data_IF_225340945382
#
_entry.id   IF_225340945382
#
_cell.length_a   1.000
_cell.length_b   1.000
_cell.length_c   1.000
_cell.angle_alpha   90.00
_cell.angle_beta   90.00
_cell.angle_gamma   90.00
#
_symmetry.space_group_name_H-M   'P 1'
#
loop_
_entity.id
_entity.type
_entity.pdbx_description
1 polymer ?
#
# COMPACT_ATOMS: atom_id res chain seq x y z
N UNK A 1 36.65 3.86 -29.68
CA UNK A 1 36.01 5.23 -29.30
C UNK A 1 33.93 4.94 -29.52
N UNK A 2 34.14 3.92 -30.24
CA UNK A 2 32.81 3.73 -30.52
C UNK A 2 31.73 3.32 -29.65
N UNK A 3 32.72 2.45 -28.64
CA UNK A 3 32.22 1.83 -27.37
C UNK A 3 31.71 2.99 -26.02
N UNK A 4 32.74 3.86 -26.40
CA UNK A 4 31.92 4.68 -25.45
C UNK A 4 31.06 5.63 -25.47
N UNK A 5 30.48 5.75 -26.61
CA UNK A 5 29.06 6.28 -27.06
C UNK A 5 27.90 5.27 -26.87
N UNK A 6 28.24 4.07 -26.78
CA UNK A 6 27.42 2.78 -26.88
C UNK A 6 27.37 2.35 -24.71
N UNK A 7 28.76 2.69 -24.09
CA UNK A 7 28.80 2.82 -23.10
C UNK A 7 27.78 3.63 -22.11
N UNK A 8 27.69 4.58 -22.89
CA UNK A 8 26.68 5.77 -22.34
C UNK A 8 25.73 5.78 -22.42
N UNK A 9 25.02 4.90 -23.57
CA UNK A 9 23.77 4.68 -23.49
C UNK A 9 23.03 3.86 -23.10
N UNK A 10 23.81 2.84 -22.48
CA UNK A 10 23.28 1.83 -21.61
C UNK A 10 23.40 2.21 -20.04
N UNK A 11 24.05 3.55 -19.55
CA UNK A 11 24.37 4.17 -18.81
C UNK A 11 22.80 4.99 -18.10
N UNK A 12 22.69 5.23 -19.44
CA UNK A 12 21.13 6.09 -19.27
C UNK A 12 20.18 5.91 -18.95
N UNK A 13 20.11 4.46 -19.81
CA UNK A 13 18.78 3.76 -19.94
C UNK A 13 18.49 3.10 -18.43
N UNK A 14 19.51 2.81 -17.67
CA UNK A 14 19.45 1.67 -16.22
C UNK A 14 18.69 2.87 -15.95
N UNK A 15 19.64 3.67 -15.52
CA UNK A 15 19.13 5.01 -14.70
C UNK A 15 17.82 5.86 -14.76
N UNK A 16 16.93 5.74 -15.94
CA UNK A 16 15.61 5.72 -16.34
C UNK A 16 14.83 4.98 -15.75
N UNK A 17 15.23 3.79 -15.98
CA UNK A 17 14.51 2.43 -15.68
C UNK A 17 14.45 2.61 -14.01
N UNK A 18 15.57 3.19 -13.21
CA UNK A 18 15.50 2.71 -12.05
C UNK A 18 14.25 3.89 -11.71
N UNK A 19 14.01 5.08 -12.14
CA UNK A 19 13.73 6.30 -11.86
C UNK A 19 12.16 5.82 -11.99
N UNK A 20 11.95 4.99 -13.02
CA UNK A 20 10.49 4.51 -13.56
C UNK A 20 9.69 3.48 -12.49
N UNK A 21 10.60 2.66 -11.83
CA UNK A 21 10.58 1.47 -11.09
C UNK A 21 9.83 2.82 -9.63
N UNK A 22 10.71 3.65 -9.20
CA UNK A 22 10.44 4.09 -8.34
C UNK A 22 9.11 4.84 -8.04
N UNK A 23 8.57 5.68 -8.93
CA UNK A 23 7.53 6.50 -9.25
C UNK A 23 6.69 5.32 -9.14
N UNK A 24 6.29 4.11 -9.98
CA UNK A 24 5.35 3.19 -10.21
C UNK A 24 5.16 2.56 -8.86
N UNK A 25 6.20 2.03 -7.39
CA UNK A 25 6.77 1.97 -6.58
C UNK A 25 5.64 2.78 -5.50
N UNK A 26 5.28 3.74 -5.52
CA UNK A 26 4.52 4.83 -4.56
C UNK A 26 3.24 4.81 -5.03
N UNK A 27 2.53 4.63 -5.86
CA UNK A 27 1.52 4.40 -6.20
C UNK A 27 1.35 2.86 -5.86
N UNK A 28 1.72 1.95 -6.49
CA UNK A 28 1.83 0.63 -5.82
C UNK A 28 1.56 0.49 -4.58
N UNK A 29 2.54 0.89 -3.85
CA UNK A 29 2.57 0.34 -2.44
C UNK A 29 1.09 1.31 -1.79
N UNK A 30 0.84 2.48 -2.03
CA UNK A 30 -0.13 2.98 -1.65
C UNK A 30 -1.48 2.06 -1.97
N UNK A 31 -1.63 1.66 -2.85
CA UNK A 31 -2.37 0.77 -3.54
C UNK A 31 -2.52 -0.21 -2.82
N UNK A 32 -1.80 -1.13 -2.37
CA UNK A 32 -1.35 -2.14 -1.54
C UNK A 32 -1.64 -2.16 0.09
N UNK A 33 -1.30 -0.95 0.71
CA UNK A 33 -2.26 -0.34 1.73
C UNK A 33 -3.51 0.20 1.93
N UNK A 34 -4.27 0.45 0.68
CA UNK A 34 -5.74 0.84 0.85
C UNK A 34 -6.78 -0.43 0.85
N UNK A 35 -5.61 -1.62 0.42
CA UNK A 35 -6.35 -3.04 0.17
C UNK A 35 -6.43 -3.90 1.19
N UNK A 36 -5.35 -3.72 2.19
CA UNK A 36 -5.22 -3.57 3.33
C UNK A 36 -6.30 -3.20 4.48
N UNK A 37 -6.51 -2.20 4.51
CA UNK A 37 -7.48 -1.16 5.05
C UNK A 37 -9.00 -1.63 4.62
N UNK A 38 -9.17 -1.59 2.97
CA UNK A 38 -10.54 -3.18 2.89
C UNK A 38 -10.44 -3.61 3.67
N UNK A 39 -9.71 -4.72 3.42
CA UNK A 39 -9.79 -6.37 3.73
C UNK A 39 -10.31 -5.85 5.58
N UNK A 40 -9.16 -5.18 6.69
CA UNK A 40 -10.02 -4.66 7.39
C UNK A 40 -11.39 -4.57 8.01
N UNK A 41 -11.42 -3.35 7.23
CA UNK A 41 -13.53 -3.01 7.18
C UNK A 41 -14.09 -3.91 7.24
N UNK A 42 -13.86 -4.85 6.21
CA UNK A 42 -14.83 -6.64 5.92
C UNK A 42 -14.39 -7.16 7.01
N UNK A 43 -13.72 -7.20 7.66
CA UNK A 43 -13.48 -8.11 8.97
C UNK A 43 -13.89 -7.87 10.25
N UNK A 44 -13.89 -6.24 10.17
CA UNK A 44 -14.87 -5.81 11.14
C UNK A 44 -16.32 -6.01 11.07
N UNK A 45 -16.93 -5.89 9.66
CA UNK A 45 -18.20 -6.06 9.09
C UNK A 45 -18.46 -7.62 10.19
N UNK A 46 -17.63 -8.74 9.84
CA UNK A 46 -17.60 -10.20 9.95
C UNK A 46 -17.17 -10.36 11.23
N UNK A 47 -17.45 -9.45 12.18
CA UNK A 47 -16.86 -9.41 13.64
C UNK A 47 -15.33 -10.02 14.15
N UNK A 48 -14.54 -10.44 13.14
CA UNK A 48 -13.40 -10.86 13.17
C UNK A 48 -12.15 -10.30 13.67
N UNK A 49 -12.16 -9.03 13.78
CA UNK A 49 -11.73 -7.53 15.02
C UNK A 49 -12.70 -6.98 15.35
N UNK A 50 -12.10 -6.49 16.09
CA UNK A 50 -13.09 -5.49 16.96
C UNK A 50 -12.72 -3.69 16.47
N UNK A 51 -14.39 -3.65 17.02
CA UNK A 51 -14.45 -2.03 16.63
C UNK A 51 -13.03 -1.06 17.05
N UNK A 52 -12.89 -1.28 17.94
CA UNK A 52 -11.33 -0.53 17.99
C UNK A 52 -10.11 -0.97 17.60
N UNK A 53 -9.68 -2.13 16.71
CA UNK A 53 -8.94 -2.79 15.78
C UNK A 53 -9.07 -1.88 14.34
N UNK A 54 -10.33 -1.42 14.25
CA UNK A 54 -11.05 -0.80 13.07
C UNK A 54 -10.79 0.58 13.38
N UNK A 55 -10.83 1.29 14.12
CA UNK A 55 -10.30 2.73 14.17
C UNK A 55 -8.85 3.06 14.55
N UNK A 56 -8.20 2.12 15.12
CA UNK A 56 -6.84 2.59 14.78
C UNK A 56 -6.36 2.40 13.13
N UNK A 57 -6.86 1.00 12.28
CA UNK A 57 -6.94 0.63 11.34
C UNK A 57 -6.86 2.04 10.78
N UNK A 58 -8.09 2.62 10.62
CA UNK A 58 -8.37 4.04 9.70
C UNK A 58 -7.67 5.42 10.15
N UNK A 59 -6.89 5.45 11.71
CA UNK A 59 -5.78 6.28 11.84
C UNK A 59 -4.86 6.12 11.22
N UNK A 60 -4.48 4.70 11.05
CA UNK A 60 -3.00 3.98 10.10
C UNK A 60 -3.07 4.66 8.94
N UNK A 61 -4.19 4.44 8.05
CA UNK A 61 -4.62 4.71 6.65
C UNK A 61 -4.58 6.44 6.59
N UNK A 62 -4.79 6.95 7.00
CA UNK A 62 -4.91 8.37 6.61
C UNK A 62 -3.27 9.02 6.75
N UNK A 63 -2.80 8.38 7.98
CA UNK A 63 -1.59 8.72 8.04
C UNK A 63 -0.10 8.44 7.37
N UNK A 64 -0.89 6.59 6.79
CA UNK A 64 -0.28 6.26 5.39
C UNK A 64 -0.36 7.00 3.88
N UNK A 65 -1.95 7.61 3.76
CA UNK A 65 -1.79 8.08 2.38
C UNK A 65 -1.34 9.75 2.66
N UNK A 66 -1.95 10.23 3.42
CA UNK A 66 -0.87 11.79 3.27
C UNK A 66 0.22 11.45 3.43
N UNK A 67 1.19 10.37 3.89
CA UNK A 67 2.54 10.16 3.38
C UNK A 67 2.64 10.24 2.08
N UNK A 68 2.24 9.18 1.39
CA UNK A 68 2.15 9.12 -0.45
C UNK A 68 1.94 10.07 -0.88
N UNK A 69 0.82 10.69 -0.53
CA UNK A 69 0.04 12.11 -1.17
C UNK A 69 0.95 13.07 -1.37
N UNK A 70 1.87 13.39 -0.63
CA UNK A 70 2.62 14.71 -0.12
C UNK A 70 3.95 14.35 -0.77
N UNK A 71 4.54 12.77 -1.01
CA UNK A 71 5.60 12.69 -1.94
C UNK A 71 5.17 12.68 -3.65
N UNK A 72 4.17 12.49 -4.24
CA UNK A 72 3.55 12.07 -5.31
C UNK A 72 2.39 12.61 -5.67
N UNK A 73 1.87 14.15 -5.31
CA UNK A 73 0.64 14.60 -5.52
C UNK A 73 -0.31 14.51 -7.08
N UNK A 74 0.90 13.30 -8.29
CA UNK A 74 0.11 12.94 -9.10
C UNK A 74 -0.81 11.67 -8.86
N UNK A 75 -0.38 11.36 -7.54
CA UNK A 75 -1.44 9.94 -7.75
C UNK A 75 -2.73 10.02 -7.84
N UNK A 76 -3.54 9.15 -8.49
CA UNK A 76 -5.11 9.01 -8.75
C UNK A 76 -5.64 8.34 -7.33
N UNK A 77 -6.19 9.15 -6.32
CA UNK A 77 -6.42 8.50 -5.29
C UNK A 77 -7.40 7.41 -5.56
N UNK A 78 -8.53 8.04 -6.58
CA UNK A 78 -9.76 7.31 -6.67
C UNK A 78 -9.40 5.91 -7.44
N UNK A 79 -8.33 5.97 -8.84
CA UNK A 79 -8.13 4.95 -9.26
C UNK A 79 -7.43 4.17 -8.26
N UNK A 80 -7.04 4.28 -7.26
CA UNK A 80 -6.00 3.59 -6.65
C UNK A 80 -6.95 2.30 -5.23
N UNK A 81 -8.12 3.27 -5.09
CA UNK A 81 -9.18 2.75 -4.23
C UNK A 81 -9.80 1.62 -5.29
N UNK A 82 -10.16 2.04 -6.43
CA UNK A 82 -11.12 1.07 -7.32
C UNK A 82 -10.06 -0.27 -7.53
N UNK A 83 -8.90 -0.26 -7.79
CA UNK A 83 -7.87 -1.06 -7.83
C UNK A 83 -8.07 -1.77 -6.25
N UNK A 84 -7.45 -1.18 -5.29
CA UNK A 84 -7.72 -1.49 -4.26
C UNK A 84 -8.94 -2.82 -3.64
N UNK A 85 -10.22 -2.28 -4.12
CA UNK A 85 -11.37 -2.99 -3.77
C UNK A 85 -11.23 -4.47 -4.53
N UNK A 86 -11.22 -4.21 -5.61
CA UNK A 86 -10.70 -5.38 -6.46
C UNK A 86 -9.47 -6.04 -6.02
N UNK A 87 -8.39 -5.68 -5.73
CA UNK A 87 -7.59 -6.66 -4.94
C UNK A 87 -7.97 -7.28 -3.61
N UNK A 88 -8.67 -6.64 -2.52
CA UNK A 88 -9.15 -7.05 -1.32
C UNK A 88 -10.17 -8.37 -1.99
N UNK A 89 -10.81 -8.56 -2.65
CA UNK A 89 -11.70 -9.47 -3.50
C UNK A 89 -11.04 -10.25 -3.52
N UNK A 90 -9.92 -10.28 -4.61
CA UNK A 90 -9.16 -11.35 -5.00
C UNK A 90 -8.37 -12.13 -3.83
N UNK A 91 -7.90 -11.51 -2.91
CA UNK A 91 -7.54 -11.17 -1.81
C UNK A 91 -8.35 -12.54 -0.48
N UNK A 92 -9.49 -12.08 -0.39
CA UNK A 92 -10.54 -13.31 0.45
C UNK A 92 -10.91 -14.18 -0.67
N UNK A 93 -10.60 -13.88 -1.78
CA UNK A 93 -11.04 -15.92 -2.51
C UNK A 93 -10.02 -16.06 -2.85
N UNK A 94 -8.50 -15.91 -2.53
CA UNK A 94 -7.72 -17.05 -2.46
C UNK A 94 -7.29 -17.54 -0.86
N UNK A 95 -7.63 -16.61 -0.09
CA UNK A 95 -7.78 -16.83 1.37
C UNK A 95 -8.54 -18.19 1.52
N UNK A 96 -10.06 -18.15 0.86
CA UNK A 96 -10.45 -19.31 0.92
C UNK A 96 -10.20 -20.47 0.52
N UNK A 97 -9.41 -20.18 -0.86
CA UNK A 97 -9.38 -21.34 -1.53
C UNK A 97 -8.31 -21.94 -0.43
N UNK A 98 -7.33 -21.59 -0.10
CA UNK A 98 -6.49 -22.37 0.96
C UNK A 98 -6.49 -22.80 2.08
N UNK A 99 -8.07 -22.46 2.62
CA UNK A 99 -8.27 -23.18 3.66
C UNK A 99 -7.42 -22.53 5.17
N UNK A 100 -7.24 -21.18 4.67
CA UNK A 100 -6.71 -20.33 5.89
C UNK A 100 -7.90 -20.06 6.76
N UNK A 101 -7.35 -20.01 8.00
CA UNK A 101 -8.05 -18.94 8.81
C UNK A 101 -8.37 -17.96 8.66
N UNK A 102 -9.53 -17.18 8.50
CA UNK A 102 -9.87 -15.42 8.47
C UNK A 102 -9.64 -14.40 9.46
N UNK A 103 -9.53 -15.10 10.86
CA UNK A 103 -8.54 -14.58 11.96
C UNK A 103 -7.33 -13.94 11.43
N UNK A 104 -6.46 -15.00 11.16
CA UNK A 104 -5.35 -14.43 11.48
C UNK A 104 -5.02 -13.48 9.86
N UNK A 105 -5.99 -14.03 8.62
CA UNK A 105 -5.75 -13.22 7.32
C UNK A 105 -5.83 -11.77 8.06
N UNK A 106 -7.34 -11.81 8.71
CA UNK A 106 -7.24 -9.86 8.86
C UNK A 106 -6.51 -9.72 10.27
N UNK A 107 -5.76 -10.04 10.96
CA UNK A 107 -4.91 -9.82 12.27
C UNK A 107 -3.71 -9.13 11.24
N UNK A 108 -3.45 -9.97 9.96
CA UNK A 108 -2.30 -9.68 9.45
C UNK A 108 -2.56 -8.41 8.53
N UNK A 109 -3.63 -8.12 8.56
CA UNK A 109 -3.44 -7.20 7.39
C UNK A 109 -3.33 -5.71 8.37
N UNK A 110 -4.37 -5.88 9.37
CA UNK A 110 -4.26 -5.09 10.74
C UNK A 110 -2.89 -4.79 11.04
N UNK A 111 -2.07 -5.53 11.30
CA UNK A 111 -0.75 -5.43 11.34
C UNK A 111 0.21 -4.51 10.49
N UNK A 112 -0.16 -4.67 9.24
CA UNK A 112 0.70 -4.01 7.97
C UNK A 112 0.48 -2.65 8.13
N UNK A 113 -0.74 -2.29 8.18
CA UNK A 113 -1.17 -0.78 8.64
C UNK A 113 0.06 -0.19 9.18
N UNK A 114 -0.90 -1.02 10.79
CA UNK A 114 0.32 -0.57 12.14
C UNK A 114 1.59 0.05 11.61
N UNK A 115 2.22 -1.13 11.12
CA UNK A 115 3.64 -1.10 11.50
C UNK A 115 3.86 -0.28 10.06
N UNK A 116 3.61 -0.04 9.17
CA UNK A 116 3.81 1.23 8.14
C UNK A 116 3.31 2.37 8.83
N UNK A 117 2.31 2.60 10.09
CA UNK A 117 2.41 3.53 10.05
C UNK A 117 3.18 4.32 10.85
N UNK A 118 3.85 3.13 11.49
CA UNK A 118 4.77 3.60 12.87
C UNK A 118 5.66 3.84 12.27
N UNK A 119 6.23 3.17 11.11
CA UNK A 119 7.38 3.41 10.39
C UNK A 119 7.39 4.91 9.90
N UNK A 120 6.43 5.59 9.69
CA UNK A 120 6.42 6.92 9.18
C UNK A 120 6.57 8.08 10.22
N UNK A 121 6.08 7.60 11.08
CA UNK A 121 6.26 8.77 12.42
C UNK A 121 4.89 9.23 12.61
N UNK A 122 5.25 9.94 13.93
CA UNK A 122 4.13 11.05 14.08
C UNK A 122 4.03 11.98 12.71
N UNK A 123 2.31 12.06 12.51
CA UNK A 123 2.03 13.38 11.51
C UNK A 123 2.77 14.34 11.66
N UNK A 124 3.45 15.17 11.65
CA UNK A 124 4.67 16.24 11.95
C UNK A 124 3.36 17.22 11.88
N UNK A 125 3.36 17.38 13.40
CA UNK A 125 1.63 18.49 13.49
C UNK A 125 2.71 20.03 13.55
N UNK A 126 2.03 20.76 12.81
CA UNK A 126 2.47 22.01 13.19
C UNK A 126 3.13 22.29 11.44
N UNK A 127 3.29 21.14 10.72
CA UNK A 127 4.02 20.89 9.37
C UNK A 127 3.44 21.02 8.12
#
# INVERSE_FOLDING_TARGET
MRLVPGGWILVGCVALMSQSALGVSLSAALKNYYAEYEIVLDCEEKDEISEADGDLAEAAIEKIEMHYLKRDSSIDKESLLDRAAADKDEGFRIMARSGGGLRPYCRQSLRELLIKAKEIGPVASGQ
#
